data_IF_403317533841
#
_entry.id   IF_403317533841
#
_cell.length_a   1.000
_cell.length_b   1.000
_cell.length_c   1.000
_cell.angle_alpha   90.00
_cell.angle_beta   90.00
_cell.angle_gamma   90.00
#
_symmetry.space_group_name_H-M   'P 1'
#
loop_
_entity.id
_entity.type
_entity.pdbx_description
1 polymer ?
#
# COMPACT_ATOMS: atom_id res chain seq x y z
N UNK A 1 -14.56 2.69 -17.98
CA UNK A 1 -14.54 2.90 -16.70
C UNK A 1 -15.97 3.89 -16.64
N UNK A 2 -16.10 4.10 -15.43
CA UNK A 2 -17.54 4.49 -14.93
C UNK A 2 -17.96 5.04 -14.89
N UNK A 3 -16.62 6.28 -14.53
CA UNK A 3 -16.27 7.71 -14.14
C UNK A 3 -15.78 8.09 -15.08
N UNK A 4 -15.10 9.18 -15.24
CA UNK A 4 -13.52 9.76 -16.18
C UNK A 4 -12.53 9.34 -15.93
N UNK A 5 -11.51 9.20 -16.69
CA UNK A 5 -9.91 8.74 -15.49
C UNK A 5 -9.41 9.99 -15.43
N UNK A 6 -9.14 9.89 -13.68
CA UNK A 6 -8.81 10.25 -12.91
C UNK A 6 -7.26 9.68 -12.20
N UNK A 7 -6.71 9.94 -12.71
CA UNK A 7 -5.14 8.80 -12.15
C UNK A 7 -4.61 9.74 -10.88
N UNK A 8 -4.60 9.20 -9.52
CA UNK A 8 -4.30 9.77 -8.25
C UNK A 8 -3.02 8.54 -8.32
N UNK A 9 -2.24 9.40 -8.09
CA UNK A 9 -0.98 9.28 -7.21
C UNK A 9 -0.51 10.22 -6.03
N UNK A 10 0.05 9.81 -5.21
CA UNK A 10 1.12 11.13 -4.40
C UNK A 10 2.15 10.08 -4.36
N UNK A 11 3.89 11.49 -4.82
CA UNK A 11 5.05 10.77 -4.80
C UNK A 11 5.72 12.09 -4.25
N UNK A 12 7.21 11.87 -3.81
CA UNK A 12 7.96 13.09 -4.33
C UNK A 12 9.34 11.81 -4.40
N UNK A 13 10.76 13.04 -4.93
CA UNK A 13 11.87 12.40 -4.81
C UNK A 13 12.34 12.26 -3.48
N UNK A 14 11.85 12.49 -2.81
CA UNK A 14 12.09 12.05 -1.04
C UNK A 14 11.56 11.06 -0.62
N UNK A 15 10.28 10.87 -0.81
CA UNK A 15 9.06 9.48 -0.43
C UNK A 15 10.45 8.29 -0.16
N UNK A 16 10.72 7.99 1.12
CA UNK A 16 11.39 6.76 1.77
C UNK A 16 10.36 5.44 1.93
N UNK A 17 9.14 6.17 2.01
CA UNK A 17 8.22 4.81 2.15
C UNK A 17 7.18 4.65 0.92
N UNK A 18 6.95 3.92 0.31
CA UNK A 18 6.17 3.66 -0.38
C UNK A 18 4.69 2.79 -0.30
N UNK A 19 3.85 3.12 0.07
CA UNK A 19 2.68 2.20 -0.16
C UNK A 19 1.36 2.18 -1.71
N UNK A 20 1.69 1.00 -1.73
CA UNK A 20 1.03 -0.02 -2.85
C UNK A 20 0.14 -0.66 -2.48
N UNK A 21 -1.21 0.42 -2.76
CA UNK A 21 -2.52 -0.28 -2.93
C UNK A 21 -3.33 -0.84 -3.90
N UNK A 22 -4.37 -1.46 -4.07
CA UNK A 22 -5.68 -2.02 -5.15
C UNK A 22 -5.94 -1.16 -5.99
N UNK A 23 -6.76 -0.22 -5.67
CA UNK A 23 -7.04 0.80 -7.16
C UNK A 23 -8.00 2.14 -5.90
N UNK A 24 -7.93 3.71 -6.48
CA UNK A 24 -8.63 4.68 -5.95
C UNK A 24 -10.04 3.76 -5.49
N UNK A 25 -10.94 4.12 -4.57
CA UNK A 25 -12.47 4.49 -4.46
C UNK A 25 -13.00 4.91 -4.75
N UNK A 26 -14.07 5.46 -4.65
CA UNK A 26 -15.08 6.22 -5.66
C UNK A 26 -14.93 7.84 -4.45
N UNK A 27 -14.80 7.75 -3.23
CA UNK A 27 -14.55 8.70 -2.67
C UNK A 27 -13.21 9.66 -2.61
N UNK A 28 -11.91 8.90 -3.02
CA UNK A 28 -10.86 9.08 -3.54
C UNK A 28 -11.22 9.65 -4.93
N UNK A 29 -11.62 8.96 -6.22
CA UNK A 29 -11.76 9.88 -7.09
C UNK A 29 -12.62 10.66 -7.21
N UNK A 30 -13.60 11.33 -6.41
CA UNK A 30 -14.08 12.57 -5.67
C UNK A 30 -12.98 13.54 -5.52
N UNK A 31 -12.57 13.02 -3.89
CA UNK A 31 -11.69 14.11 -3.29
C UNK A 31 -10.52 14.57 -3.93
N UNK A 32 -9.66 13.59 -4.88
CA UNK A 32 -8.43 13.14 -5.25
C UNK A 32 -7.15 12.66 -4.42
N UNK A 33 -7.47 12.47 -2.73
CA UNK A 33 -6.67 12.26 -1.76
C UNK A 33 -6.64 10.78 -2.17
N UNK A 34 -5.36 10.17 -1.85
CA UNK A 34 -5.20 8.89 -1.76
C UNK A 34 -5.51 8.89 -0.20
N UNK A 35 -6.16 7.35 0.07
CA UNK A 35 -6.43 6.57 1.38
C UNK A 35 -7.07 7.90 2.68
N UNK A 36 -7.86 8.91 1.95
CA UNK A 36 -8.71 9.98 3.03
C UNK A 36 -9.85 9.23 3.07
N UNK A 37 -9.63 7.90 4.08
CA UNK A 37 -11.47 7.11 4.69
C UNK A 37 -10.69 6.67 6.20
N UNK A 38 -11.21 5.86 6.31
CA UNK A 38 -10.87 4.94 7.35
C UNK A 38 -10.25 3.47 7.43
N UNK A 39 -9.76 3.02 5.94
CA UNK A 39 -8.42 2.13 5.93
C UNK A 39 -7.22 3.14 5.62
N UNK A 40 -7.50 4.57 5.57
CA UNK A 40 -6.22 5.26 5.35
C UNK A 40 -5.74 5.46 7.80
N UNK A 41 -6.71 5.79 7.72
CA UNK A 41 -6.89 6.50 9.49
C UNK A 41 -6.10 4.82 9.94
N UNK A 42 -6.34 3.82 9.29
CA UNK A 42 -6.33 2.38 9.76
C UNK A 42 -4.35 1.82 9.70
N UNK A 43 -4.37 2.41 8.28
CA UNK A 43 -2.94 1.86 7.82
C UNK A 43 -1.67 3.35 8.70
N UNK A 44 -2.34 4.05 8.88
CA UNK A 44 -1.57 5.55 10.02
C UNK A 44 -1.38 4.67 11.23
N UNK A 45 -2.39 3.98 11.30
CA UNK A 45 -2.51 3.20 13.06
C UNK A 45 -0.98 1.97 12.82
N UNK A 46 -1.19 1.71 11.95
CA UNK A 46 -0.07 0.05 11.64
C UNK A 46 1.37 0.92 11.56
N UNK A 47 1.20 1.81 10.92
CA UNK A 47 2.52 2.04 10.55
C UNK A 47 2.82 2.90 11.94
N UNK A 48 2.40 3.55 12.58
CA UNK A 48 2.91 4.27 14.07
C UNK A 48 2.84 5.68 13.72
N UNK A 49 2.37 6.37 11.98
CA UNK A 49 2.66 7.58 12.23
C UNK A 49 0.92 8.45 11.94
N UNK A 50 1.30 9.62 11.88
CA UNK A 50 0.28 10.88 11.80
C UNK A 50 -0.22 10.94 10.04
N UNK A 51 -1.66 10.84 10.41
CA UNK A 51 -2.45 11.21 8.60
C UNK A 51 -1.94 12.39 8.10
N UNK A 52 -0.98 13.29 8.43
CA UNK A 52 -0.70 14.51 7.80
C UNK A 52 1.01 13.59 7.82
N UNK A 53 1.36 13.02 8.28
CA UNK A 53 2.93 12.27 7.87
C UNK A 53 2.25 11.20 6.29
N UNK A 54 1.26 10.59 6.35
CA UNK A 54 0.29 9.86 5.87
C UNK A 54 0.61 10.53 3.82
N UNK A 55 -0.20 11.77 4.44
CA UNK A 55 -0.44 12.42 3.38
C UNK A 55 0.90 13.31 2.84
N UNK A 56 1.98 13.29 3.20
CA UNK A 56 3.17 14.44 3.18
C UNK A 56 4.07 13.65 1.92
N UNK A 57 3.71 13.50 0.73
CA UNK A 57 4.49 13.53 -0.03
C UNK A 57 5.72 13.23 -0.50
N UNK A 58 6.51 14.10 0.63
CA UNK A 58 7.92 14.03 0.82
C UNK A 58 8.61 12.95 1.43
N UNK A 59 7.78 12.31 2.27
CA UNK A 59 7.63 11.04 3.17
C UNK A 59 7.42 9.83 2.80
N UNK A 60 5.77 9.73 2.47
CA UNK A 60 5.10 8.78 2.17
C UNK A 60 4.28 8.41 0.44
N UNK A 61 5.12 7.87 -0.53
CA UNK A 61 4.76 7.95 -1.65
C UNK A 61 3.25 6.51 -1.53
N UNK A 62 2.46 7.15 -2.16
CA UNK A 62 0.94 6.71 -2.38
C UNK A 62 1.00 5.92 -4.10
N UNK A 63 1.35 4.61 -4.30
CA UNK A 63 0.47 4.63 -5.88
C UNK A 63 0.44 2.82 -5.92
N UNK A 64 -1.10 3.16 -5.73
CA UNK A 64 -1.99 2.09 -6.17
C UNK A 64 -1.60 1.32 -7.45
N UNK A 65 -2.03 0.04 -7.64
CA UNK A 65 -1.65 -1.12 -8.73
C UNK A 65 -2.50 0.04 -10.35
N UNK A 66 -4.11 0.10 -9.94
CA UNK A 66 -4.78 0.76 -10.68
C UNK A 66 -4.63 2.34 -10.29
N UNK A 67 -4.34 3.40 -11.25
CA UNK A 67 -4.08 4.75 -10.37
C UNK A 67 -5.60 5.67 -10.36
N UNK A 68 -6.82 4.98 -11.46
CA UNK A 68 -8.36 5.52 -11.74
C UNK A 68 -9.30 4.71 -10.54
N UNK A 69 -10.56 5.03 -10.49
CA UNK A 69 -11.63 4.65 -10.13
C UNK A 69 -11.76 3.34 -10.92
N UNK A 70 -11.78 1.90 -10.55
CA UNK A 70 -11.89 0.76 -11.73
C UNK A 70 -13.99 0.59 -11.26
N UNK A 71 -14.70 1.32 -10.65
CA UNK A 71 -15.82 1.24 -11.12
C UNK A 71 -16.67 0.28 -9.02
N UNK A 72 -17.69 -0.31 -9.82
CA UNK A 72 -18.30 -0.97 -8.34
C UNK A 72 -18.21 -2.22 -9.07
N UNK A 73 -18.18 -3.39 -7.92
CA UNK A 73 -18.29 -5.03 -8.28
C UNK A 73 -19.03 -5.27 -7.03
N UNK A 74 -20.09 -6.24 -6.99
CA UNK A 74 -20.30 -7.03 -6.00
C UNK A 74 -19.57 -7.22 -4.93
N UNK A 75 -19.92 -6.44 -4.08
CA UNK A 75 -19.09 -6.20 -2.90
C UNK A 75 -17.89 -5.74 -2.67
N UNK A 76 -17.36 -4.85 -3.44
CA UNK A 76 -16.48 -3.74 -3.36
C UNK A 76 -16.09 -2.91 -4.58
N UNK A 77 -15.36 -2.34 -4.54
CA UNK A 77 -15.13 -2.35 -5.78
C UNK A 77 -14.18 -3.14 -7.22
N UNK A 78 -13.95 -2.67 -8.13
CA UNK A 78 -13.60 -3.81 -9.38
C UNK A 78 -11.87 -4.09 -9.04
N UNK A 79 -11.31 -4.77 -9.54
CA UNK A 79 -10.31 -4.92 -9.95
C UNK A 79 -9.34 -4.05 -9.82
N UNK A 80 -7.91 -3.80 -9.74
CA UNK A 80 -7.41 -2.39 -10.79
C UNK A 80 -7.31 -2.84 -12.52
N UNK A 81 -6.79 -1.95 -13.27
CA UNK A 81 -7.01 -2.29 -14.76
C UNK A 81 -5.41 -3.19 -14.67
N UNK A 82 -5.54 -4.25 -15.34
CA UNK A 82 -4.13 -4.67 -15.89
C UNK A 82 -2.72 -4.29 -16.49
N UNK A 83 -3.54 -3.44 -16.97
CA UNK A 83 -2.21 -1.96 -18.34
C UNK A 83 -1.96 -1.36 -17.52
N UNK A 84 -2.08 -1.43 -16.41
CA UNK A 84 -2.34 0.39 -15.28
C UNK A 84 -0.65 0.46 -14.33
N UNK A 85 -0.10 -0.73 -13.82
CA UNK A 85 0.86 -1.00 -13.27
C UNK A 85 2.04 -1.22 -13.93
N UNK A 86 1.73 -2.11 -14.89
CA UNK A 86 2.79 -2.23 -16.30
C UNK A 86 3.37 -0.93 -16.76
N UNK A 87 2.92 0.22 -17.07
CA UNK A 87 2.64 1.20 -18.05
C UNK A 87 2.91 2.06 -17.18
N UNK A 88 2.80 2.60 -15.95
CA UNK A 88 3.29 3.83 -15.23
C UNK A 88 4.12 2.90 -13.81
N UNK A 89 4.07 2.07 -13.25
CA UNK A 89 5.14 1.78 -11.96
C UNK A 89 6.55 2.14 -12.25
N UNK A 90 7.06 1.66 -13.62
CA UNK A 90 8.68 2.03 -13.39
C UNK A 90 8.97 3.36 -13.61
N UNK A 91 8.31 3.80 -14.10
CA UNK A 91 8.32 5.63 -14.30
C UNK A 91 8.56 6.06 -13.16
N UNK A 92 7.28 5.89 -12.34
CA UNK A 92 7.13 6.72 -11.21
C UNK A 92 8.26 5.98 -9.85
N UNK A 93 8.64 4.54 -10.55
CA UNK A 93 9.25 4.00 -9.22
C UNK A 93 11.11 4.59 -9.54
N UNK A 94 11.05 5.41 -10.66
CA UNK A 94 12.46 6.12 -11.46
C UNK A 94 12.88 7.35 -10.57
N UNK A 95 11.70 8.10 -10.38
CA UNK A 95 11.26 9.07 -9.27
C UNK A 95 11.91 8.90 -7.63
N UNK A 96 11.51 7.75 -7.09
CA UNK A 96 11.60 7.37 -6.05
C UNK A 96 12.97 7.07 -5.20
N UNK A 97 13.43 7.23 -4.02
CA UNK A 97 14.78 6.32 -3.37
C UNK A 97 14.65 5.51 -3.64
N UNK A 98 16.11 4.78 -4.10
CA UNK A 98 16.28 2.99 -4.48
C UNK A 98 15.96 2.22 -3.30
N UNK A 99 16.45 2.95 -2.17
CA UNK A 99 16.16 2.25 -0.81
C UNK A 99 15.36 2.53 0.33
N UNK A 100 14.19 3.09 -0.60
CA UNK A 100 12.97 3.19 0.21
C UNK A 100 12.35 1.64 0.50
N UNK A 101 11.33 1.82 1.26
CA UNK A 101 10.45 0.24 2.16
C UNK A 101 8.94 0.64 1.22
N UNK A 102 8.87 -0.27 0.56
CA UNK A 102 7.53 -0.98 -0.72
C UNK A 102 6.55 -1.46 0.25
N UNK A 103 5.72 -1.58 0.80
CA UNK A 103 4.80 -1.64 1.28
C UNK A 103 3.56 -2.29 0.92
N UNK A 104 3.24 -3.53 0.49
CA UNK A 104 2.79 -4.06 -0.77
C UNK A 104 1.15 -4.70 0.17
N UNK A 105 0.30 -3.19 -0.39
CA UNK A 105 -0.80 -3.89 0.40
C UNK A 105 -1.96 -4.67 -0.26
N UNK A 106 -2.17 -5.52 0.20
CA UNK A 106 -3.39 -6.56 -0.56
C UNK A 106 -2.96 -7.45 -1.41
N UNK A 107 -3.27 -8.49 -1.89
CA UNK A 107 -3.48 -9.35 -3.08
C UNK A 107 -2.69 -8.84 -4.61
N UNK A 108 -3.59 -7.90 -4.74
CA UNK A 108 -2.43 -7.43 -6.27
C UNK A 108 -1.44 -6.88 -5.80
N UNK A 109 -0.52 -6.23 -5.07
CA UNK A 109 0.39 -5.70 -5.16
C UNK A 109 1.21 -6.76 -4.79
N UNK A 110 0.57 -7.41 -3.91
CA UNK A 110 1.65 -8.73 -3.16
C UNK A 110 1.83 -10.18 -4.49
N UNK A 111 0.74 -9.56 -5.56
CA UNK A 111 0.57 -10.86 -6.57
C UNK A 111 2.33 -9.87 -7.92
N UNK A 112 2.03 -8.71 -8.24
CA UNK A 112 2.70 -8.35 -8.85
C UNK A 112 4.25 -7.72 -8.14
N UNK A 113 4.40 -7.49 -7.32
CA UNK A 113 5.75 -7.76 -6.72
C UNK A 113 6.39 -8.69 -6.39
N UNK A 114 5.91 -9.60 -5.94
CA UNK A 114 6.45 -10.92 -5.82
C UNK A 114 6.13 -12.16 -6.35
N UNK A 115 6.30 -11.92 -7.75
CA UNK A 115 6.14 -12.52 -8.57
C UNK A 115 6.49 -14.52 -8.53
N UNK A 116 7.48 -14.78 -7.61
CA UNK A 116 7.57 -16.22 -7.42
C UNK A 116 6.79 -16.49 -5.65
N UNK A 117 6.54 -16.07 -5.80
CA UNK A 117 4.91 -16.21 -4.42
C UNK A 117 3.85 -17.05 -4.84
N UNK A 118 3.75 -16.82 -5.68
CA UNK A 118 2.11 -16.93 -6.63
C UNK A 118 1.34 -18.00 -5.91
N UNK A 119 2.14 -19.50 -5.66
CA UNK A 119 1.97 -20.36 -5.02
C UNK A 119 1.38 -20.21 -3.42
N UNK A 120 1.69 -19.10 -2.68
CA UNK A 120 1.48 -18.67 -1.68
C UNK A 120 -0.18 -17.71 -1.27
N UNK A 121 -0.88 -17.67 -0.54
CA UNK A 121 -1.72 -17.08 -0.20
C UNK A 121 -1.24 -15.86 0.32
N UNK A 122 -2.36 -14.69 0.95
CA UNK A 122 -1.41 -13.47 1.21
C UNK A 122 -1.42 -13.56 2.45
N UNK A 123 -1.90 -14.34 3.01
CA UNK A 123 -1.46 -14.83 4.97
C UNK A 123 -0.33 -15.08 4.91
N UNK A 124 -0.21 -16.29 3.87
CA UNK A 124 1.65 -17.04 3.60
C UNK A 124 2.45 -16.05 3.49
N UNK A 125 2.48 -15.48 2.61
CA UNK A 125 3.30 -14.11 2.25
C UNK A 125 3.46 -13.02 3.40
N UNK A 126 2.36 -12.44 4.09
CA UNK A 126 2.65 -11.42 5.44
C UNK A 126 3.53 -12.36 6.57
N UNK A 127 3.07 -13.58 6.69
CA UNK A 127 3.84 -14.51 7.57
C UNK A 127 5.45 -14.33 7.09
N UNK A 128 5.96 -14.90 5.93
CA UNK A 128 6.79 -14.57 5.53
C UNK A 128 7.35 -13.10 4.98
N UNK A 129 7.59 -12.09 5.38
CA UNK A 129 7.16 -10.67 5.58
C UNK A 129 8.97 -10.43 5.32
N UNK A 130 9.71 -11.20 6.30
CA UNK A 130 10.72 -11.13 6.76
C UNK A 130 11.83 -11.66 5.57
N UNK A 131 11.53 -12.62 4.42
CA UNK A 131 12.00 -12.71 3.27
C UNK A 131 12.01 -12.11 2.06
N UNK A 132 11.63 -10.85 2.28
CA UNK A 132 10.96 -9.84 1.35
C UNK A 132 11.83 -8.34 1.71
N UNK A 133 12.86 -8.29 2.79
CA UNK A 133 13.01 -7.43 3.29
C UNK A 133 14.14 -7.11 2.97
N UNK A 134 15.41 -5.87 2.98
CA UNK A 134 14.37 -5.05 2.63
C UNK A 134 13.24 -4.10 2.27
N UNK A 135 13.65 -4.29 1.02
CA UNK A 135 12.72 -3.97 0.03
C UNK A 135 11.39 -4.16 0.27
N UNK A 136 10.67 -4.88 0.08
CA UNK A 136 9.18 -4.87 0.66
C UNK A 136 8.90 -5.72 1.85
N UNK A 137 7.09 -5.07 2.48
CA UNK A 137 7.01 -5.35 3.21
C UNK A 137 5.04 -5.77 2.96
N UNK A 138 4.89 -7.14 2.85
CA UNK A 138 3.47 -7.46 2.65
C UNK A 138 2.26 -7.16 3.68
N UNK A 139 1.48 -6.34 3.33
CA UNK A 139 0.30 -6.30 4.07
C UNK A 139 -1.25 -6.85 3.90
N UNK A 140 -2.45 -7.12 4.76
CA UNK A 140 -3.34 -7.24 4.34
C UNK A 140 -4.28 -5.94 3.93
N UNK A 141 -4.93 -5.59 3.21
CA UNK A 141 -5.78 -4.66 2.87
C UNK A 141 -6.27 -4.02 4.57
N UNK A 142 -6.58 -2.62 4.88
CA UNK A 142 -6.74 -2.25 6.33
C UNK A 142 -7.69 -1.78 6.13
N UNK A 143 -8.95 -3.01 5.67
CA UNK A 143 -9.93 -3.03 5.94
C UNK A 143 -10.89 -3.32 7.13
N UNK A 144 -12.20 -2.93 7.44
CA UNK A 144 -13.16 -3.37 8.53
C UNK A 144 -12.91 -4.99 8.26
N UNK A 145 -12.63 -6.10 7.10
CA UNK A 145 -12.59 -7.27 6.57
C UNK A 145 -11.56 -7.64 7.46
N UNK A 146 -10.21 -6.95 7.55
CA UNK A 146 -8.87 -7.09 8.18
C UNK A 146 -9.33 -7.33 9.98
N UNK A 147 -9.85 -7.02 10.10
CA UNK A 147 -10.55 -7.26 11.96
C UNK A 147 -10.46 -8.65 12.31
N UNK A 148 -11.27 -9.55 11.34
CA UNK A 148 -11.25 -10.71 11.63
C UNK A 148 -10.49 -11.58 11.50
N UNK A 149 -9.39 -11.20 9.73
CA UNK A 149 -8.18 -11.90 9.65
C UNK A 149 -7.22 -11.65 11.35
N UNK A 150 -6.81 -10.68 11.17
CA UNK A 150 -5.93 -10.17 12.49
C UNK A 150 -6.42 -11.08 13.72
N UNK A 151 -7.79 -11.38 14.49
CA UNK A 151 -8.31 -12.09 15.26
C UNK A 151 -7.92 -13.55 15.14
N UNK A 152 -7.95 -14.01 13.64
CA UNK A 152 -7.31 -15.53 13.29
C UNK A 152 -5.46 -15.78 13.26
N UNK A 153 -4.72 -14.47 13.24
CA UNK A 153 -3.63 -14.24 12.99
C UNK A 153 -2.71 -13.11 13.97
N UNK A 154 -3.25 -13.09 15.40
CA UNK A 154 -2.69 -12.51 16.17
C UNK A 154 -1.06 -12.43 16.29
N UNK A 155 -0.07 -12.94 15.30
CA UNK A 155 0.64 -12.84 14.91
C UNK A 155 1.32 -11.62 14.15
N UNK A 156 0.28 -10.98 13.59
CA UNK A 156 0.25 -10.08 12.72
C UNK A 156 0.27 -8.91 13.83
N UNK A 157 -0.26 -8.60 14.65
CA UNK A 157 -0.12 -7.23 15.47
C UNK A 157 1.30 -7.43 16.31
N UNK A 158 1.49 -8.73 16.84
CA UNK A 158 2.73 -8.74 17.72
C UNK A 158 3.80 -8.85 16.96
N UNK A 159 4.29 -9.15 15.57
CA UNK A 159 5.59 -9.71 15.43
C UNK A 159 5.54 -8.65 14.15
N UNK A 160 4.39 -8.27 13.27
CA UNK A 160 4.36 -7.63 11.91
C UNK A 160 4.31 -6.11 12.31
N UNK A 161 3.30 -5.62 13.16
CA UNK A 161 3.36 -4.47 13.06
C UNK A 161 4.44 -3.53 14.26
N UNK A 162 5.16 -4.30 14.80
CA UNK A 162 6.46 -4.30 15.93
C UNK A 162 7.40 -3.54 14.84
N UNK A 163 7.97 -5.02 14.17
CA UNK A 163 9.28 -4.53 13.32
C UNK A 163 8.86 -3.28 12.08
N UNK A 164 7.34 -3.36 11.45
CA UNK A 164 6.67 -2.34 10.62
C UNK A 164 7.16 -1.11 11.22
N UNK A 165 6.74 -0.72 12.43
CA UNK A 165 6.99 0.50 12.98
C UNK A 165 8.31 0.80 13.33
N UNK A 166 8.93 0.29 13.08
CA UNK A 166 10.75 0.31 13.60
C UNK A 166 11.29 0.73 12.45
N UNK A 167 10.73 0.12 11.28
CA UNK A 167 11.56 0.50 10.17
C UNK A 167 10.84 1.76 9.52
N UNK A 168 9.44 2.23 9.57
CA UNK A 168 9.30 3.13 8.81
C UNK A 168 9.85 4.41 10.04
N UNK A 169 9.80 4.40 11.15
CA UNK A 169 10.23 5.13 12.61
C UNK A 169 11.81 5.61 11.99
N UNK A 170 12.54 4.57 11.56
CA UNK A 170 13.82 4.67 11.17
C UNK A 170 14.14 5.36 9.97
N UNK A 171 12.86 4.74 8.72
CA UNK A 171 13.41 5.88 7.38
C UNK A 171 12.71 7.09 7.67
N UNK A 172 11.94 7.63 8.35
CA UNK A 172 11.65 8.95 8.84
C UNK A 172 12.39 9.68 9.71
N UNK A 173 13.50 9.03 10.45
CA UNK A 173 13.99 9.87 11.46
C UNK A 173 15.51 9.76 10.61
N UNK A 174 15.95 9.14 9.08
CA UNK A 174 17.12 9.55 8.37
C UNK A 174 17.40 10.43 7.44
N UNK A 175 16.29 11.77 8.23
CA UNK A 175 16.15 12.78 7.71
C UNK A 175 17.41 13.91 8.12
N UNK A 176 18.64 13.30 7.92
CA UNK A 176 19.96 13.86 9.04
C UNK A 176 20.92 14.47 7.54
#
# INVERSE_FOLDING_TARGET
>A
MPLEPKPIAQFSGTSRILVVGQAPGRITHETGIPFEDKSGERLAEWLGISSETLHDPARVAIVSMGLCYPGKAKGGDNPPRPECAPLWHARILAELPADRLTLLVGTYAQRYYLPDTRKLTMTERIRRYRDYLPRFLPLPHPSWRSTLWMRQNPWFAEEVLPDLRDRVSTLLRGEA
#
